data_IF_432383777608
#
_entry.id   IF_432383777608
#
_cell.length_a   1.000
_cell.length_b   1.000
_cell.length_c   1.000
_cell.angle_alpha   90.00
_cell.angle_beta   90.00
_cell.angle_gamma   90.00
#
_symmetry.space_group_name_H-M   'P 1'
#
loop_
_entity.id
_entity.type
_entity.pdbx_description
1 polymer ?
#
# COMPACT_ATOMS: atom_id res chain seq x y z
N UNK A 1 -30.46 -2.95 32.22
CA UNK A 1 -29.38 -3.52 31.23
C UNK A 1 -28.38 -2.70 30.71
N UNK A 2 -27.44 -2.70 30.97
CA UNK A 2 -26.06 -2.34 30.58
C UNK A 2 -25.28 -3.63 29.79
N UNK A 3 -25.56 -3.82 28.31
CA UNK A 3 -24.91 -4.66 27.52
C UNK A 3 -24.23 -3.91 26.95
N UNK A 4 -22.92 -3.90 26.81
CA UNK A 4 -22.25 -2.44 25.88
C UNK A 4 -20.75 -2.21 26.88
N UNK A 5 -19.91 -3.14 27.24
CA UNK A 5 -18.24 -2.78 27.45
C UNK A 5 -17.51 -3.97 27.59
N UNK A 6 -17.98 -5.18 26.41
CA UNK A 6 -17.07 -6.37 27.03
C UNK A 6 -15.76 -7.01 26.00
N UNK A 7 -15.59 -5.92 24.89
CA UNK A 7 -14.69 -6.51 24.06
C UNK A 7 -13.85 -5.30 23.42
N UNK A 8 -13.13 -3.76 24.73
CA UNK A 8 -12.17 -3.33 23.88
C UNK A 8 -10.99 -3.57 24.30
N UNK A 9 -10.51 -5.04 24.15
CA UNK A 9 -9.10 -5.63 24.00
C UNK A 9 -7.81 -4.56 23.82
N UNK A 10 -7.28 -3.81 24.27
CA UNK A 10 -6.33 -2.75 23.76
C UNK A 10 -5.06 -3.22 22.67
N UNK A 11 -4.80 -4.70 22.75
CA UNK A 11 -3.92 -5.78 22.02
C UNK A 11 -4.55 -5.72 20.57
N UNK A 12 -6.26 -6.70 20.65
CA UNK A 12 -6.35 -6.39 19.57
C UNK A 12 -6.84 -5.31 18.24
N UNK A 13 -6.96 -4.31 18.88
CA UNK A 13 -6.75 -2.64 18.11
C UNK A 13 -5.31 -2.64 17.60
N UNK A 14 -4.03 -2.70 18.31
CA UNK A 14 -2.61 -2.56 18.02
C UNK A 14 -2.76 -3.35 16.84
N UNK A 15 -2.97 -4.81 16.84
CA UNK A 15 -2.52 -5.87 15.52
C UNK A 15 -3.52 -5.36 14.47
N UNK A 16 -4.90 -5.00 14.65
CA UNK A 16 -5.74 -4.43 13.62
C UNK A 16 -4.74 -3.65 13.11
N UNK A 17 -4.56 -2.71 13.50
CA UNK A 17 -3.76 -1.32 13.20
C UNK A 17 -2.75 -1.75 12.08
N UNK A 18 -1.71 -2.79 13.08
CA UNK A 18 -0.63 -3.03 11.95
C UNK A 18 -1.04 -3.71 10.99
N UNK A 19 -2.23 -4.52 10.72
CA UNK A 19 -2.95 -5.55 9.46
C UNK A 19 -2.84 -4.28 8.34
N UNK A 20 -3.56 -3.15 8.95
CA UNK A 20 -4.13 -2.07 7.88
C UNK A 20 -2.85 -0.87 7.99
N UNK A 21 -1.75 -0.74 8.19
CA UNK A 21 -0.74 -0.16 8.13
C UNK A 21 0.32 -1.13 7.01
N UNK A 22 -0.25 -2.66 7.12
CA UNK A 22 0.95 -3.41 6.21
C UNK A 22 0.34 -2.84 4.49
N UNK A 23 -0.88 -3.46 4.77
CA UNK A 23 -1.87 -3.27 3.11
C UNK A 23 -1.88 -2.02 2.62
N UNK A 24 -2.25 -0.63 3.32
CA UNK A 24 -1.63 0.54 3.27
C UNK A 24 -0.26 0.79 2.71
N UNK A 25 0.30 0.11 3.01
CA UNK A 25 2.11 0.56 2.55
C UNK A 25 2.33 -0.53 0.79
N UNK A 26 1.34 -2.06 1.33
CA UNK A 26 1.66 -2.53 -0.37
C UNK A 26 0.65 -2.02 -1.38
N UNK A 27 -0.40 -1.15 -0.81
CA UNK A 27 -1.43 -0.67 -1.86
C UNK A 27 -0.42 0.64 -2.20
N UNK A 28 0.22 1.43 -1.04
CA UNK A 28 0.89 2.61 -1.54
C UNK A 28 2.71 2.01 -2.83
N UNK A 29 3.11 0.88 -2.41
CA UNK A 29 4.05 -0.24 -3.21
C UNK A 29 3.43 -0.14 -5.31
N UNK A 30 1.80 -0.36 -4.75
CA UNK A 30 1.55 -0.78 -6.15
C UNK A 30 1.31 0.51 -6.61
N UNK A 31 0.43 1.52 -6.37
CA UNK A 31 0.91 2.55 -7.27
C UNK A 31 1.38 3.26 -7.54
N UNK A 32 3.47 3.08 -6.67
CA UNK A 32 4.51 3.82 -6.76
C UNK A 32 4.77 2.72 -8.10
N UNK A 33 5.00 1.64 -8.58
CA UNK A 33 5.08 0.53 -9.17
C UNK A 33 4.29 0.92 -10.72
N UNK A 34 3.33 1.58 -10.69
CA UNK A 34 2.09 1.74 -12.15
C UNK A 34 2.65 3.11 -12.13
N UNK A 35 3.19 3.87 -11.12
CA UNK A 35 3.50 5.09 -11.64
C UNK A 35 5.25 4.90 -12.13
N UNK A 36 6.21 4.07 -12.23
CA UNK A 36 7.21 3.59 -12.41
C UNK A 36 6.55 3.22 -14.18
N UNK A 37 6.03 2.25 -14.15
CA UNK A 37 5.86 0.95 -15.10
C UNK A 37 5.07 2.27 -16.69
N UNK A 38 4.13 3.43 -16.19
CA UNK A 38 3.81 4.13 -17.18
C UNK A 38 4.65 5.29 -17.61
N UNK A 39 5.89 5.80 -16.52
CA UNK A 39 6.66 6.96 -16.76
C UNK A 39 7.94 5.72 -17.97
N UNK A 40 8.25 4.77 -17.64
CA UNK A 40 9.37 3.87 -18.06
C UNK A 40 8.14 3.81 -19.94
N UNK A 41 6.60 3.41 -19.98
CA UNK A 41 6.55 3.78 -21.02
C UNK A 41 6.27 4.72 -21.88
N UNK A 42 6.11 5.80 -20.89
CA UNK A 42 5.83 6.90 -22.01
C UNK A 42 7.35 7.75 -22.11
N UNK A 43 8.56 7.24 -21.46
CA UNK A 43 9.33 7.00 -22.39
C UNK A 43 10.26 6.24 -24.01
N UNK A 44 9.31 5.18 -24.21
CA UNK A 44 9.30 4.93 -25.45
C UNK A 44 9.38 5.79 -26.64
N UNK A 45 9.91 5.72 -27.79
CA UNK A 45 9.96 6.96 -28.66
C UNK A 45 8.95 5.26 -29.78
N UNK A 46 7.43 5.94 -29.85
CA UNK A 46 6.28 5.53 -30.70
C UNK A 46 6.47 6.16 -32.10
N UNK A 47 5.96 5.35 -32.81
CA UNK A 47 5.86 6.03 -34.30
C UNK A 47 4.54 6.54 -34.44
N UNK A 48 3.67 6.33 -33.29
CA UNK A 48 1.76 6.85 -33.44
C UNK A 48 1.70 6.50 -32.07
N UNK A 49 1.34 8.13 -31.63
CA UNK A 49 0.30 7.84 -30.23
C UNK A 49 -0.80 7.08 -30.31
N UNK A 50 -0.92 6.25 -28.97
CA UNK A 50 -1.89 5.43 -28.41
C UNK A 50 -3.76 6.08 -28.76
N UNK A 51 -4.50 5.65 -29.64
CA UNK A 51 -5.49 5.51 -28.95
C UNK A 51 -6.05 5.79 -28.32
N UNK A 52 -7.62 5.43 -27.59
CA UNK A 52 -8.32 6.40 -26.22
C UNK A 52 -8.40 4.39 -25.58
N UNK A 53 -8.52 3.46 -26.96
CA UNK A 53 -8.82 2.23 -26.21
C UNK A 53 -7.39 1.54 -26.19
N UNK A 54 -6.34 1.58 -26.23
CA UNK A 54 -5.04 1.23 -26.42
C UNK A 54 -4.85 1.74 -25.10
N UNK A 55 -4.73 3.09 -24.70
CA UNK A 55 -4.48 4.00 -23.75
C UNK A 55 -5.39 3.61 -22.45
N UNK A 56 -6.46 3.19 -22.63
CA UNK A 56 -6.74 2.46 -21.06
C UNK A 56 -6.56 1.39 -21.00
N UNK A 57 -6.87 0.18 -22.04
CA UNK A 57 -6.16 -1.05 -21.96
C UNK A 57 -4.18 -1.06 -21.34
N UNK A 58 -3.88 -0.02 -21.34
CA UNK A 58 -2.30 0.21 -21.16
C UNK A 58 -2.39 0.78 -19.87
N UNK A 59 -3.57 1.58 -18.99
CA UNK A 59 -3.29 1.85 -17.69
C UNK A 59 -3.86 0.52 -17.09
N UNK A 60 -4.80 -0.05 -17.50
CA UNK A 60 -5.54 -1.68 -17.41
C UNK A 60 -4.26 -2.67 -16.67
N UNK A 61 -3.92 -2.56 -17.30
CA UNK A 61 -2.10 -3.51 -17.40
C UNK A 61 -1.44 -3.06 -16.38
N UNK A 62 -1.18 -1.74 -16.63
CA UNK A 62 0.15 -1.17 -15.22
C UNK A 62 -0.28 -1.70 -13.91
N UNK A 63 -1.58 -1.24 -13.75
CA UNK A 63 -2.28 -1.69 -12.37
C UNK A 63 -2.35 -3.01 -11.79
N UNK A 64 -2.52 -3.81 -13.10
CA UNK A 64 -2.45 -5.34 -12.59
C UNK A 64 -1.23 -5.50 -12.48
N UNK A 65 -0.21 -5.51 -13.38
CA UNK A 65 1.05 -6.05 -13.54
C UNK A 65 1.61 -5.25 -11.58
N UNK A 66 1.34 -4.07 -11.52
CA UNK A 66 1.46 -3.24 -9.93
C UNK A 66 1.55 -4.07 -9.17
N UNK A 67 0.00 -4.25 -8.92
CA UNK A 67 -0.80 -5.04 -7.58
C UNK A 67 0.24 -6.32 -7.93
N UNK A 68 0.03 -7.15 -8.47
CA UNK A 68 0.59 -8.50 -8.45
C UNK A 68 2.18 -8.47 -7.93
N UNK A 69 3.31 -7.65 -8.33
CA UNK A 69 4.59 -7.16 -8.06
C UNK A 69 4.55 -6.69 -6.55
N UNK A 70 3.53 -6.13 -6.29
CA UNK A 70 3.58 -5.34 -4.74
C UNK A 70 3.03 -6.08 -3.47
N UNK A 71 2.13 -7.29 -4.23
CA UNK A 71 1.71 -8.06 -3.28
C UNK A 71 2.40 -9.70 -2.93
N UNK A 72 3.72 -9.44 -3.76
CA UNK A 72 4.65 -10.58 -4.19
C UNK A 72 5.99 -9.62 -3.26
N UNK A 73 5.83 -8.33 -2.90
CA UNK A 73 6.41 -7.66 -2.31
C UNK A 73 8.45 -7.64 -3.26
N UNK A 74 8.25 -7.58 -4.46
CA UNK A 74 9.18 -7.08 -5.24
C UNK A 74 10.27 -6.45 -5.44
N UNK A 75 9.49 -4.89 -5.13
CA UNK A 75 10.32 -3.77 -4.92
C UNK A 75 10.70 -3.36 -3.37
N UNK A 76 10.04 -4.02 -2.32
CA UNK A 76 10.42 -4.08 -1.20
C UNK A 76 10.25 -3.05 -0.55
N UNK A 77 9.52 -1.54 -1.05
CA UNK A 77 9.45 -0.21 -0.84
C UNK A 77 7.84 -0.09 -0.08
N UNK A 78 7.41 -1.56 -0.12
CA UNK A 78 6.08 -1.40 1.38
C UNK A 78 6.19 -2.03 2.04
N UNK A 79 7.48 -2.67 2.18
CA UNK A 79 7.95 -3.17 3.76
C UNK A 79 8.81 -2.63 4.28
N UNK A 80 9.99 -1.83 3.52
CA UNK A 80 10.62 -1.50 4.20
C UNK A 80 9.45 0.22 4.75
N UNK A 81 8.78 0.43 4.19
CA UNK A 81 7.89 1.92 4.75
C UNK A 81 7.23 1.21 6.07
N UNK A 82 6.57 -0.18 5.92
CA UNK A 82 5.80 -0.72 6.92
C UNK A 82 6.91 -0.79 8.32
N UNK A 83 8.16 -1.41 7.85
CA UNK A 83 9.12 -0.94 9.38
C UNK A 83 9.55 -0.19 9.47
N UNK A 84 9.29 0.75 9.28
CA UNK A 84 9.75 2.54 9.90
C UNK A 84 8.38 2.80 10.30
N UNK A 85 7.25 2.60 10.14
CA UNK A 85 6.14 3.15 10.73
C UNK A 85 5.15 2.68 11.41
N UNK A 86 5.72 1.10 11.90
CA UNK A 86 5.20 0.41 12.66
C UNK A 86 5.45 0.48 13.80
N UNK A 87 6.88 1.26 14.91
CA UNK A 87 7.16 1.76 15.67
C UNK A 87 6.12 2.80 16.14
N UNK A 88 5.70 3.56 15.34
CA UNK A 88 4.71 4.56 15.89
C UNK A 88 3.59 4.14 16.18
N UNK A 89 3.01 3.12 15.88
CA UNK A 89 1.76 2.08 16.47
C UNK A 89 1.90 1.43 18.07
N UNK A 90 2.88 1.17 17.88
CA UNK A 90 3.41 1.16 19.15
C UNK A 90 3.59 2.00 20.29
N UNK A 91 4.58 3.27 19.45
CA UNK A 91 4.92 3.88 20.48
C UNK A 91 3.53 5.18 21.08
N UNK A 92 2.76 4.94 20.65
CA UNK A 92 1.18 5.14 20.79
C UNK A 92 0.77 4.44 21.98
N UNK A 93 0.83 3.45 22.36
CA UNK A 93 0.24 2.89 23.51
C UNK A 93 0.99 3.34 25.19
N UNK A 94 2.09 3.83 24.69
CA UNK A 94 2.55 4.74 26.01
C UNK A 94 2.56 6.04 26.21
N UNK A 95 1.62 6.65 26.04
CA UNK A 95 1.51 7.80 26.90
C UNK A 95 1.83 8.18 28.36
N UNK A 96 2.20 7.51 29.12
CA UNK A 96 2.17 6.98 30.66
C UNK A 96 3.08 7.28 30.84
N UNK A 97 4.40 7.96 30.63
CA UNK A 97 5.86 8.41 30.85
C UNK A 97 6.48 9.53 30.05
N UNK A 98 5.52 10.59 30.17
CA UNK A 98 6.18 11.90 30.47
C UNK A 98 5.65 12.59 31.93
#
# INVERSE_FOLDING_TARGET
MKVGSLFKNPDVDVDLQKRELRKACSEFESLFVAQILKNARASILRSEEPDAAMAIYESMFDDAVARTVAEKGIFGIGELLYEELVPLIEKKKDPAKE
#
